data_IF_606295964747
#
_entry.id   IF_606295964747
#
_cell.length_a   1.000
_cell.length_b   1.000
_cell.length_c   1.000
_cell.angle_alpha   90.00
_cell.angle_beta   90.00
_cell.angle_gamma   90.00
#
_symmetry.space_group_name_H-M   'P 1'
#
loop_
_entity.id
_entity.type
_entity.pdbx_description
1 polymer ?
#
# COMPACT_ATOMS: atom_id res chain seq x y z
N UNK A 1 -21.66 -9.09 -12.23
CA UNK A 1 -21.31 -8.14 -10.80
C UNK A 1 -19.95 -8.64 -10.49
N UNK A 2 -18.77 -8.08 -10.85
CA UNK A 2 -17.93 -7.96 -10.65
C UNK A 2 -17.47 -7.42 -8.81
N UNK A 3 -16.88 -8.28 -8.30
CA UNK A 3 -16.75 -8.07 -6.38
C UNK A 3 -15.68 -6.94 -6.75
N UNK A 4 -16.02 -6.29 -5.72
CA UNK A 4 -14.64 -4.88 -5.44
C UNK A 4 -13.12 -5.12 -5.28
N UNK A 5 -12.58 -6.60 -5.04
CA UNK A 5 -11.66 -6.91 -4.86
C UNK A 5 -10.99 -7.90 -5.53
N UNK A 6 -11.10 -8.03 -6.88
CA UNK A 6 -10.26 -7.87 -8.11
C UNK A 6 -9.24 -7.48 -7.77
N UNK A 7 -7.82 -8.01 -7.73
CA UNK A 7 -6.31 -7.39 -7.39
C UNK A 7 -5.79 -6.06 -8.83
N UNK A 8 -6.31 -6.43 -9.91
CA UNK A 8 -6.13 -5.61 -10.89
C UNK A 8 -6.87 -4.24 -11.08
N UNK A 9 -8.32 -4.67 -10.75
CA UNK A 9 -8.84 -3.25 -10.07
C UNK A 9 -8.68 -2.30 -8.45
N UNK A 10 -8.26 -3.39 -7.81
CA UNK A 10 -7.86 -2.10 -6.36
C UNK A 10 -6.42 -1.86 -6.76
N UNK A 11 -5.60 -1.86 -7.59
CA UNK A 11 -4.41 -1.52 -8.09
C UNK A 11 -4.48 -0.22 -8.74
N UNK A 12 -5.23 -0.35 -9.60
CA UNK A 12 -6.14 1.06 -10.59
C UNK A 12 -6.64 2.18 -9.65
N UNK A 13 -7.01 1.70 -8.85
CA UNK A 13 -8.24 2.50 -7.61
C UNK A 13 -6.97 3.46 -6.81
N UNK A 14 -6.14 2.57 -6.27
CA UNK A 14 -4.65 3.33 -5.61
C UNK A 14 -4.21 4.02 -6.19
N UNK A 15 -3.60 4.11 -7.58
CA UNK A 15 -3.20 4.50 -8.41
C UNK A 15 -3.77 5.74 -8.90
N UNK A 16 -5.19 5.76 -8.82
CA UNK A 16 -6.10 7.33 -9.04
C UNK A 16 -6.24 7.79 -8.12
N UNK A 17 -5.87 7.03 -6.95
CA UNK A 17 -5.92 7.91 -5.72
C UNK A 17 -4.91 8.47 -5.29
N UNK A 18 -3.74 8.43 -5.38
CA UNK A 18 -2.37 8.84 -5.93
C UNK A 18 -2.39 9.93 -6.93
N UNK A 19 -2.86 9.81 -7.70
CA UNK A 19 -2.69 10.72 -8.74
C UNK A 19 -3.24 12.48 -8.22
N UNK A 20 -4.67 12.01 -7.76
CA UNK A 20 -5.29 12.82 -7.11
C UNK A 20 -4.55 13.72 -5.59
N UNK A 21 -3.93 12.58 -4.89
CA UNK A 21 -3.00 13.20 -4.14
C UNK A 21 -1.55 14.13 -4.18
N UNK A 22 -1.33 13.96 -5.48
CA UNK A 22 -0.04 14.62 -6.06
C UNK A 22 -0.44 16.31 -6.22
N UNK A 23 -1.61 15.87 -6.40
CA UNK A 23 -2.01 17.39 -7.18
C UNK A 23 -2.92 18.53 -6.22
N UNK A 24 -2.22 19.96 -5.79
CA UNK A 24 -3.03 21.09 -5.57
C UNK A 24 -4.36 21.23 -6.01
N UNK A 25 -5.09 21.02 -5.29
CA UNK A 25 -6.75 21.12 -5.39
C UNK A 25 -7.60 19.96 -6.22
N UNK A 26 -8.43 20.38 -7.31
CA UNK A 26 -9.39 19.56 -7.55
C UNK A 26 -9.00 19.03 -8.93
N UNK A 27 -9.05 17.38 -9.34
CA UNK A 27 -8.67 17.05 -10.71
C UNK A 27 -9.46 15.64 -11.31
N UNK A 28 -9.36 16.68 -12.60
CA UNK A 28 -10.36 16.02 -13.62
C UNK A 28 -9.81 14.60 -14.13
N UNK A 29 -10.93 13.98 -14.97
CA UNK A 29 -10.58 12.89 -15.07
C UNK A 29 -9.68 12.67 -16.41
N UNK A 30 -9.44 13.98 -17.18
CA UNK A 30 -8.53 13.86 -18.26
C UNK A 30 -7.20 13.92 -17.31
N UNK A 31 -6.92 14.40 -16.49
CA UNK A 31 -6.01 14.42 -15.91
C UNK A 31 -5.31 13.27 -15.91
N UNK A 32 -6.32 12.54 -15.14
CA UNK A 32 -5.64 11.24 -14.30
C UNK A 32 -5.54 10.05 -15.41
N UNK A 33 -6.55 10.03 -16.11
CA UNK A 33 -6.53 9.51 -18.15
C UNK A 33 -4.80 9.81 -18.51
N UNK A 34 -4.50 11.14 -18.53
CA UNK A 34 -3.05 10.57 -18.47
C UNK A 34 -1.91 10.21 -17.84
N UNK A 35 -2.12 10.95 -16.80
CA UNK A 35 -0.92 10.22 -15.91
C UNK A 35 -1.27 8.71 -15.88
N UNK A 36 -2.84 8.18 -15.50
CA UNK A 36 -2.50 6.75 -15.52
C UNK A 36 -2.04 6.15 -16.68
N UNK A 37 -2.08 6.47 -17.68
CA UNK A 37 -1.40 5.90 -18.84
C UNK A 37 0.29 5.96 -19.13
N UNK A 38 0.89 6.97 -18.46
CA UNK A 38 2.50 7.25 -18.44
C UNK A 38 2.61 6.42 -17.47
N UNK A 39 2.06 5.93 -16.19
CA UNK A 39 2.38 5.12 -15.03
C UNK A 39 2.37 3.53 -15.69
N UNK A 40 1.74 3.42 -16.78
CA UNK A 40 1.83 2.00 -17.18
C UNK A 40 0.08 1.55 -17.03
N UNK A 41 -0.79 2.45 -16.60
CA UNK A 41 -2.32 1.88 -16.34
C UNK A 41 -2.70 2.56 -17.30
N UNK A 42 -3.17 2.29 -18.90
CA UNK A 42 -4.12 2.71 -19.71
C UNK A 42 -5.54 2.67 -19.82
N UNK A 43 -6.46 4.00 -19.23
CA UNK A 43 -7.64 4.09 -18.78
C UNK A 43 -8.67 5.32 -19.13
N UNK A 44 -8.83 5.21 -20.30
CA UNK A 44 -9.80 6.66 -20.89
C UNK A 44 -10.31 6.95 -19.87
N UNK A 45 -10.92 8.49 -19.96
CA UNK A 45 -11.52 9.32 -19.36
C UNK A 45 -13.01 8.41 -18.78
N UNK A 46 -14.00 7.59 -19.49
CA UNK A 46 -15.03 6.99 -19.26
C UNK A 46 -15.03 6.28 -18.16
N UNK A 47 -13.62 5.41 -17.98
CA UNK A 47 -13.56 4.02 -17.30
C UNK A 47 -12.69 5.00 -15.83
N UNK A 48 -12.00 5.90 -16.13
CA UNK A 48 -11.41 7.06 -14.65
C UNK A 48 -12.74 7.68 -14.09
N UNK A 49 -13.99 8.07 -14.86
CA UNK A 49 -15.10 8.77 -14.13
C UNK A 49 -15.76 7.43 -13.25
N UNK A 50 -15.89 6.32 -13.83
CA UNK A 50 -16.78 5.32 -13.31
C UNK A 50 -15.59 5.13 -12.23
N UNK A 51 -14.28 4.59 -11.91
CA UNK A 51 -13.52 4.75 -10.99
C UNK A 51 -13.46 5.87 -9.67
N UNK A 52 -13.74 6.74 -10.15
CA UNK A 52 -13.98 7.79 -8.93
C UNK A 52 -14.98 8.34 -8.61
N UNK A 53 -16.97 7.42 -9.11
CA UNK A 53 -17.95 7.36 -8.42
C UNK A 53 -18.15 6.37 -7.42
N UNK A 54 -16.66 5.48 -7.57
CA UNK A 54 -16.70 4.35 -6.43
C UNK A 54 -15.93 5.05 -5.47
N UNK A 55 -14.80 5.64 -5.51
CA UNK A 55 -13.98 6.30 -4.76
C UNK A 55 -14.58 7.19 -4.26
N UNK A 56 -15.55 8.65 -4.49
CA UNK A 56 -16.87 9.00 -3.92
C UNK A 56 -17.54 8.67 -2.68
N UNK A 57 -18.33 7.46 -3.47
CA UNK A 57 -19.00 6.09 -2.82
C UNK A 57 -18.49 5.36 -1.23
N UNK A 58 -17.06 5.52 -1.68
CA UNK A 58 -16.07 5.25 -0.29
C UNK A 58 -15.77 6.16 0.34
N UNK A 59 -16.17 7.15 0.35
CA UNK A 59 -15.67 8.24 0.99
C UNK A 59 -13.88 8.93 1.25
N UNK A 60 -13.45 8.28 -0.17
CA UNK A 60 -12.08 8.52 -0.71
C UNK A 60 -11.85 9.71 -1.08
N UNK A 61 -13.09 9.84 -2.00
CA UNK A 61 -12.54 11.00 -2.72
C UNK A 61 -13.64 11.94 -2.28
N UNK A 62 -13.64 13.81 -2.91
CA UNK A 62 -14.74 14.48 -2.43
C UNK A 62 -14.85 14.79 -4.22
N UNK A 63 -16.03 15.20 -4.58
CA UNK A 63 -16.45 15.84 -5.98
C UNK A 63 -16.25 17.22 -5.66
N UNK A 64 -15.91 18.49 -6.63
CA UNK A 64 -16.22 19.44 -6.84
C UNK A 64 -17.14 19.72 -8.56
N UNK A 65 -17.36 19.27 -9.44
CA UNK A 65 -18.45 19.13 -9.89
C UNK A 65 -17.66 19.11 -11.52
N UNK A 66 -17.03 20.29 -12.03
CA UNK A 66 -16.68 20.40 -13.21
C UNK A 66 -14.85 20.30 -12.78
N UNK A 67 -14.59 20.78 -11.85
CA UNK A 67 -13.41 21.09 -11.25
C UNK A 67 -12.52 19.88 -11.16
N UNK A 68 -13.74 18.57 -10.45
CA UNK A 68 -12.70 17.56 -10.70
C UNK A 68 -13.07 16.84 -9.23
N UNK A 69 -12.45 16.28 -8.55
CA UNK A 69 -12.34 15.78 -7.24
C UNK A 69 -10.84 15.84 -6.12
N UNK A 70 -11.17 16.12 -4.72
CA UNK A 70 -9.77 16.42 -4.30
C UNK A 70 -10.02 15.02 -3.45
N UNK A 71 -8.80 14.10 -2.65
CA UNK A 71 -8.88 13.33 -2.14
C UNK A 71 -9.35 13.92 -0.90
N UNK A 72 -9.53 12.79 -0.02
CA UNK A 72 -10.07 12.85 1.61
C UNK A 72 -8.86 12.07 2.47
N UNK A 73 -9.25 12.83 3.84
CA UNK A 73 -8.00 12.14 4.77
C UNK A 73 -8.01 10.62 4.81
N UNK A 74 -8.98 9.99 4.51
CA UNK A 74 -9.48 8.36 4.35
C UNK A 74 -8.38 7.96 3.12
N UNK A 75 -9.08 9.14 1.53
CA UNK A 75 -8.52 8.54 0.74
C UNK A 75 -6.83 8.52 0.94
N UNK A 76 -6.10 9.22 1.95
CA UNK A 76 -4.94 9.48 2.10
C UNK A 76 -4.15 8.10 3.00
N UNK A 77 -5.38 7.89 4.08
CA UNK A 77 -4.97 6.22 4.83
C UNK A 77 -4.82 5.41 4.38
N UNK A 78 -5.74 5.46 2.97
CA UNK A 78 -5.69 4.01 2.17
C UNK A 78 -4.89 3.75 1.25
N UNK A 79 -3.77 5.07 0.87
CA UNK A 79 -2.92 5.00 0.21
C UNK A 79 -1.68 4.11 0.89
N UNK A 80 -1.51 4.63 1.82
CA UNK A 80 -0.49 4.37 2.69
C UNK A 80 -0.76 3.13 3.62
N UNK A 81 -1.86 2.42 3.20
CA UNK A 81 -2.21 1.15 3.84
C UNK A 81 -2.00 0.14 2.87
N UNK A 82 -2.46 0.77 1.52
CA UNK A 82 -1.76 -0.24 0.35
C UNK A 82 -0.24 -0.46 0.02
N UNK A 83 0.57 0.72 0.29
CA UNK A 83 1.56 0.96 0.13
C UNK A 83 2.91 0.05 1.41
N UNK A 84 1.71 -0.45 2.70
CA UNK A 84 2.17 -1.35 3.44
C UNK A 84 1.90 -2.31 3.02
N UNK A 85 0.87 -2.80 2.54
CA UNK A 85 0.79 -4.45 1.85
C UNK A 85 1.33 -4.84 0.93
N UNK A 86 1.66 -3.73 -0.24
CA UNK A 86 2.76 -4.28 -1.35
C UNK A 86 4.11 -4.71 -0.56
N UNK A 87 4.30 -4.08 0.14
CA UNK A 87 5.35 -3.89 0.89
C UNK A 87 5.88 -5.20 2.03
N UNK A 88 4.59 -5.51 2.14
CA UNK A 88 4.88 -7.10 3.14
C UNK A 88 4.62 -8.39 2.77
N UNK A 89 4.27 -8.75 1.31
CA UNK A 89 4.35 -9.40 0.41
C UNK A 89 6.29 -9.79 -0.23
N UNK A 90 6.72 -8.45 -0.31
CA UNK A 90 8.02 -8.22 -0.96
C UNK A 90 8.85 -8.84 0.44
N UNK A 91 8.71 -8.47 1.69
CA UNK A 91 9.21 -8.44 2.80
C UNK A 91 9.47 -10.27 3.14
N UNK A 92 8.09 -11.07 2.93
CA UNK A 92 7.91 -12.32 3.41
C UNK A 92 8.11 -12.90 2.60
N UNK A 93 8.25 -12.90 1.04
CA UNK A 93 9.02 -13.61 0.54
C UNK A 93 10.81 -13.34 0.50
N UNK A 94 11.34 -12.13 0.87
CA UNK A 94 12.66 -12.35 1.62
C UNK A 94 12.93 -13.45 2.53
N UNK A 95 11.70 -13.37 3.52
CA UNK A 95 12.14 -13.87 4.90
C UNK A 95 12.35 -15.47 4.41
N UNK A 96 11.41 -15.85 3.41
CA UNK A 96 11.23 -17.28 3.85
C UNK A 96 12.24 -17.64 2.39
N UNK A 97 12.67 -16.82 1.72
CA UNK A 97 14.05 -17.00 0.86
C UNK A 97 14.84 -17.32 2.45
N UNK A 98 15.47 -16.41 3.01
CA UNK A 98 16.36 -16.59 4.10
C UNK A 98 16.31 -17.77 5.23
N UNK A 99 14.88 -18.00 5.43
CA UNK A 99 14.50 -19.49 6.07
C UNK A 99 14.84 -20.44 5.34
N UNK A 100 14.95 -20.67 4.04
CA UNK A 100 15.73 -21.49 2.96
C UNK A 100 17.06 -21.79 3.46
N UNK A 101 17.96 -20.84 3.32
CA UNK A 101 19.17 -20.68 3.20
C UNK A 101 19.82 -21.46 5.10
N UNK A 102 19.06 -21.69 6.26
CA UNK A 102 18.86 -21.39 7.28
C UNK A 102 19.77 -23.66 7.51
N UNK A 103 20.63 -23.91 7.77
CA UNK A 103 21.08 -25.15 8.10
C UNK A 103 21.65 -25.41 9.76
N UNK A 104 21.29 -24.89 10.41
CA UNK A 104 21.07 -24.97 11.82
C UNK A 104 20.90 -26.58 12.49
N UNK A 105 22.22 -27.14 12.74
CA UNK A 105 22.36 -28.67 13.58
C UNK A 105 22.44 -28.33 15.30
N UNK A 106 21.17 -28.98 15.36
CA UNK A 106 20.82 -28.62 17.05
C UNK A 106 21.73 -29.49 18.07
N UNK A 107 22.64 -30.32 17.45
CA UNK A 107 23.39 -31.27 18.08
C UNK A 107 24.72 -30.83 17.46
N UNK A 108 24.89 -30.06 16.89
CA UNK A 108 26.70 -29.38 16.75
C UNK A 108 26.41 -28.00 17.18
N UNK A 109 25.19 -27.68 17.54
CA UNK A 109 25.11 -26.01 17.78
C UNK A 109 25.68 -25.20 16.77
N UNK A 110 25.56 -25.56 15.37
CA UNK A 110 26.44 -25.18 14.08
C UNK A 110 25.34 -24.88 12.97
N UNK A 111 25.64 -23.64 11.91
CA UNK A 111 24.95 -23.62 11.13
C UNK A 111 24.07 -22.05 11.39
N UNK A 112 23.95 -21.99 9.97
CA UNK A 112 23.08 -20.37 9.88
C UNK A 112 21.86 -20.46 10.31
N UNK A 113 21.64 -19.25 10.92
CA UNK A 113 20.18 -19.27 11.38
C UNK A 113 20.04 -17.44 10.86
N UNK A 114 18.82 -17.04 10.85
CA UNK A 114 17.92 -16.13 10.86
C UNK A 114 17.98 -15.36 12.25
N UNK A 115 18.26 -13.96 12.57
CA UNK A 115 18.41 -13.71 14.02
C UNK A 115 17.95 -12.26 13.80
N UNK A 116 17.08 -11.57 14.06
CA UNK A 116 16.31 -10.47 14.03
C UNK A 116 16.87 -9.70 15.69
N UNK A 117 17.67 -8.61 15.28
CA UNK A 117 18.74 -8.02 16.24
C UNK A 117 17.31 -6.93 17.09
N UNK A 118 17.27 -6.64 17.66
CA UNK A 118 17.00 -4.85 18.10
C UNK A 118 18.01 -4.57 19.12
N UNK A 119 18.32 -3.46 19.14
CA UNK A 119 19.02 -2.79 20.45
C UNK A 119 18.32 -2.35 21.50
N UNK A 120 18.17 -1.77 22.58
CA UNK A 120 17.64 -1.39 23.37
C UNK A 120 18.30 -0.69 24.96
N UNK A 121 18.12 0.68 25.00
CA UNK A 121 18.89 0.78 26.36
C UNK A 121 18.56 0.01 27.65
N UNK A 122 19.72 -0.09 28.79
CA UNK A 122 19.46 -1.10 29.35
C UNK A 122 18.55 -0.54 30.22
N UNK A 123 18.55 0.73 30.40
CA UNK A 123 17.58 1.09 31.58
C UNK A 123 15.43 0.88 31.05
N UNK A 124 15.75 0.62 29.86
CA UNK A 124 14.35 0.42 29.19
C UNK A 124 14.01 -1.31 29.53
N UNK A 125 15.21 -2.17 29.87
CA UNK A 125 14.94 -3.30 29.53
C UNK A 125 13.72 -3.89 30.07
N UNK A 126 13.36 -3.49 31.54
CA UNK A 126 11.97 -4.31 32.35
C UNK A 126 11.14 -3.62 31.53
N UNK A 127 10.88 -2.50 31.11
CA UNK A 127 9.83 -2.41 30.25
C UNK A 127 9.83 -2.66 29.37
N UNK A 128 10.17 -2.87 28.25
CA UNK A 128 10.92 -3.90 27.04
C UNK A 128 10.43 -5.34 26.97
N UNK A 129 11.07 -6.06 28.36
CA UNK A 129 10.43 -7.12 28.53
C UNK A 129 8.98 -7.16 28.96
N UNK A 130 8.16 -6.12 29.29
CA UNK A 130 6.96 -6.28 29.63
C UNK A 130 6.43 -6.73 28.99
N UNK A 131 6.40 -6.16 27.08
CA UNK A 131 5.87 -5.99 25.96
C UNK A 131 6.00 -6.84 25.40
N UNK A 132 6.94 -8.17 25.63
CA UNK A 132 7.12 -8.99 24.60
C UNK A 132 6.56 -10.25 25.23
N UNK A 133 5.85 -10.91 24.48
CA UNK A 133 4.82 -11.94 25.27
C UNK A 133 5.21 -13.02 24.41
#
# INVERSE_FOLDING_TARGET
MTSSDDPPIQRKLIEILRVIDEHEGAVGARIISDALKERGYPLGERGVRYHLRILDERGLTKGHGYAGRTITEHGRREIEEALVHDRIGFIHARLEEMIYQTDFDLEKERGLVIANITTIKKEDLDDALGVVK
#
